data_IF_291698171906
#
_entry.id   IF_291698171906
#
_cell.length_a   1.000
_cell.length_b   1.000
_cell.length_c   1.000
_cell.angle_alpha   90.00
_cell.angle_beta   90.00
_cell.angle_gamma   90.00
#
_symmetry.space_group_name_H-M   'P 1'
#
loop_
_entity.id
_entity.type
_entity.pdbx_description
1 polymer ?
#
# COMPACT_ATOMS: atom_id res chain seq x y z
N UNK A 1 -7.38 -33.96 -7.21
CA UNK A 1 -8.40 -33.25 -7.82
C UNK A 1 -9.70 -33.72 -8.03
N UNK A 2 -9.41 -35.34 -8.66
CA UNK A 2 -10.80 -36.17 -8.54
C UNK A 2 -10.92 -36.78 -7.56
N UNK A 3 -10.15 -36.72 -6.44
CA UNK A 3 -10.57 -37.50 -5.23
C UNK A 3 -10.79 -36.46 -4.58
N UNK A 4 -11.56 -35.11 -4.34
CA UNK A 4 -12.08 -34.19 -4.03
C UNK A 4 -11.18 -33.61 -2.51
N UNK A 5 -9.95 -34.21 -2.17
CA UNK A 5 -9.02 -34.00 -1.27
C UNK A 5 -8.28 -32.43 -1.38
N UNK A 6 -8.47 -31.62 -2.42
CA UNK A 6 -7.74 -30.25 -2.74
C UNK A 6 -8.63 -29.20 -2.82
N UNK A 7 -10.00 -29.69 -2.88
CA UNK A 7 -10.89 -27.98 -2.64
C UNK A 7 -11.53 -28.79 -1.94
N UNK A 8 -12.29 -27.31 -1.09
CA UNK A 8 -13.45 -27.83 -0.26
C UNK A 8 -14.68 -26.64 -0.99
N UNK A 9 -16.01 -27.10 -0.54
CA UNK A 9 -16.85 -26.42 -1.12
C UNK A 9 -16.90 -25.00 -0.47
N UNK A 10 -17.10 -23.45 -0.95
CA UNK A 10 -17.10 -22.04 -0.78
C UNK A 10 -18.11 -22.12 -0.15
N UNK A 11 -18.85 -22.11 0.99
CA UNK A 11 -19.81 -21.89 1.92
C UNK A 11 -19.81 -20.41 1.76
N UNK A 12 -18.93 -19.45 1.44
CA UNK A 12 -19.57 -18.23 1.53
C UNK A 12 -19.65 -17.50 0.32
N UNK A 13 -19.14 -18.18 -1.15
CA UNK A 13 -19.45 -17.34 -2.27
C UNK A 13 -20.74 -16.71 -2.47
N UNK A 14 -21.81 -17.20 -1.67
CA UNK A 14 -23.28 -16.88 -1.90
C UNK A 14 -23.66 -16.03 -0.56
N UNK A 15 -22.80 -16.33 0.33
CA UNK A 15 -23.26 -15.80 1.23
C UNK A 15 -23.79 -14.45 1.86
N UNK A 16 -25.09 -13.85 1.51
CA UNK A 16 -25.62 -12.79 1.39
C UNK A 16 -24.89 -11.84 2.51
N UNK A 17 -24.01 -11.98 3.68
CA UNK A 17 -23.76 -10.87 4.26
C UNK A 17 -22.35 -10.75 3.33
N UNK A 18 -21.77 -11.11 2.37
CA UNK A 18 -20.75 -10.79 1.67
C UNK A 18 -20.78 -10.15 0.13
N UNK A 19 -22.10 -10.53 -0.13
CA UNK A 19 -22.71 -10.19 -1.44
C UNK A 19 -23.37 -8.72 -0.75
N UNK A 20 -24.00 -8.57 -0.62
CA UNK A 20 -24.74 -7.52 -0.40
C UNK A 20 -23.61 -5.96 0.53
N UNK A 21 -22.51 -6.54 1.27
CA UNK A 21 -22.02 -5.60 1.85
C UNK A 21 -21.19 -4.58 0.54
N UNK A 22 -21.50 -3.47 0.94
CA UNK A 22 -20.85 -2.30 0.32
C UNK A 22 -19.12 -2.58 0.64
N UNK A 23 -18.41 -2.36 -0.23
CA UNK A 23 -16.77 -2.25 -1.03
C UNK A 23 -16.29 -1.34 -0.67
N UNK A 24 -15.59 -1.45 0.45
CA UNK A 24 -14.30 -0.04 0.84
C UNK A 24 -13.53 -0.42 0.32
N UNK A 25 -12.53 0.67 0.31
CA UNK A 25 -11.12 0.35 0.23
C UNK A 25 -10.78 1.12 1.85
N UNK A 26 -9.98 -0.59 2.28
CA UNK A 26 -9.43 0.06 3.50
C UNK A 26 -7.49 0.02 3.01
N UNK A 27 -6.94 -0.18 2.72
CA UNK A 27 -5.88 0.27 2.69
C UNK A 27 -5.35 0.26 0.97
N UNK A 28 -4.18 0.78 0.87
CA UNK A 28 -3.05 1.20 0.03
C UNK A 28 -1.76 0.73 0.10
N UNK A 29 -1.43 -0.05 -0.62
CA UNK A 29 0.40 0.45 -1.54
C UNK A 29 0.59 0.73 -2.09
N UNK A 30 1.38 2.14 -1.45
CA UNK A 30 1.84 3.09 -2.38
C UNK A 30 2.80 2.67 -2.81
N UNK A 31 3.22 2.40 -4.23
CA UNK A 31 5.23 2.50 -4.87
C UNK A 31 5.45 3.93 -4.72
N UNK A 32 6.31 4.17 -3.98
CA UNK A 32 6.85 5.71 -3.71
C UNK A 32 7.99 5.22 -4.46
N UNK A 33 8.08 4.59 -5.07
CA UNK A 33 9.79 4.49 -5.87
C UNK A 33 9.78 3.03 -7.09
N UNK A 34 9.43 3.33 -8.29
CA UNK A 34 10.10 2.54 -9.28
C UNK A 34 11.28 1.86 -9.89
N UNK A 35 12.24 2.35 -8.72
CA UNK A 35 13.64 1.84 -9.24
C UNK A 35 13.68 1.79 -7.38
N UNK A 36 15.28 0.49 -7.42
CA UNK A 36 15.83 -0.29 -6.36
C UNK A 36 17.50 0.17 -6.34
N UNK A 37 18.04 0.26 -5.47
CA UNK A 37 19.78 -0.23 -5.65
C UNK A 37 19.92 -1.50 -5.36
N UNK A 38 18.96 -2.42 -5.31
CA UNK A 38 19.38 -3.95 -5.47
C UNK A 38 18.83 -4.58 -6.91
N UNK A 39 19.24 -5.31 -6.99
CA UNK A 39 18.57 -5.96 -8.60
C UNK A 39 18.47 -7.73 -8.04
N UNK A 40 17.10 -7.76 -7.10
CA UNK A 40 17.16 -9.55 -6.55
C UNK A 40 16.46 -10.13 -8.10
N UNK A 41 16.89 -11.65 -8.05
CA UNK A 41 16.74 -12.35 -8.73
C UNK A 41 14.80 -12.95 -8.71
N UNK A 42 14.25 -12.63 -7.89
CA UNK A 42 13.04 -13.23 -7.71
C UNK A 42 12.14 -11.82 -7.42
N UNK A 43 12.66 -10.88 -8.00
CA UNK A 43 11.56 -10.09 -7.55
C UNK A 43 10.84 -9.64 -9.08
N UNK A 44 9.46 -9.69 -8.44
CA UNK A 44 8.60 -9.51 -9.46
C UNK A 44 8.41 -8.07 -9.91
N UNK A 45 8.95 -7.49 -9.09
CA UNK A 45 9.14 -5.91 -9.96
C UNK A 45 10.06 -5.58 -10.27
N UNK A 46 10.67 -6.71 -11.92
CA UNK A 46 11.54 -6.77 -12.63
C UNK A 46 12.80 -6.17 -12.18
N UNK A 47 13.45 -6.41 -10.92
CA UNK A 47 14.44 -5.97 -10.45
C UNK A 47 14.28 -4.18 -10.20
N UNK A 48 12.90 -4.06 -9.91
CA UNK A 48 12.92 -2.91 -9.23
C UNK A 48 11.80 -1.55 -10.03
N UNK A 49 11.55 -1.68 -11.81
CA UNK A 49 11.23 -0.80 -12.76
C UNK A 49 10.11 -1.47 -12.88
N UNK A 50 9.33 -2.37 -12.64
CA UNK A 50 8.18 -3.22 -12.40
C UNK A 50 7.70 -3.19 -14.22
N UNK A 51 9.02 -3.52 -14.87
CA UNK A 51 9.02 -3.67 -16.47
C UNK A 51 8.40 -1.89 -17.10
N UNK A 52 9.00 -1.26 -16.46
CA UNK A 52 8.61 0.55 -17.15
C UNK A 52 9.50 1.78 -16.81
N UNK A 53 9.80 2.46 -16.66
CA UNK A 53 10.49 3.52 -16.66
C UNK A 53 10.55 3.59 -14.99
N UNK A 54 11.75 4.24 -14.66
CA UNK A 54 11.97 4.46 -13.32
C UNK A 54 11.30 5.88 -13.05
N UNK A 55 10.30 5.36 -12.53
CA UNK A 55 9.75 6.45 -11.53
C UNK A 55 9.50 6.88 -10.14
N UNK A 56 9.30 8.10 -9.67
CA UNK A 56 9.47 8.77 -8.36
C UNK A 56 8.10 9.07 -8.35
N UNK A 57 7.45 9.15 -7.12
CA UNK A 57 6.24 9.11 -6.42
C UNK A 57 6.60 10.80 -6.54
N UNK A 58 5.62 11.43 -6.88
CA UNK A 58 5.75 13.50 -6.93
C UNK A 58 4.22 13.23 -5.14
N UNK A 59 5.10 13.75 -4.54
CA UNK A 59 3.77 14.50 -3.23
C UNK A 59 2.25 14.35 -3.47
N UNK A 60 2.22 15.13 -4.89
CA UNK A 60 1.28 15.73 -4.79
C UNK A 60 0.06 13.86 -5.33
N UNK A 61 0.70 13.13 -6.12
CA UNK A 61 0.17 11.95 -6.00
C UNK A 61 0.06 10.82 -5.01
N UNK A 62 0.94 11.23 -4.34
CA UNK A 62 0.73 10.23 -2.64
C UNK A 62 -0.42 10.80 -1.82
N UNK A 63 -0.66 12.67 -1.91
CA UNK A 63 -1.61 13.10 -1.33
C UNK A 63 -3.23 12.91 -1.57
N UNK A 64 -3.14 12.88 -3.68
CA UNK A 64 -4.10 12.47 -3.75
C UNK A 64 -4.54 11.24 -3.94
N UNK A 65 -4.05 9.79 -3.35
CA UNK A 65 -4.16 8.64 -3.21
C UNK A 65 -4.81 8.86 -1.59
N UNK A 66 -3.61 9.45 -0.77
CA UNK A 66 -4.63 9.59 0.74
C UNK A 66 -5.88 10.13 0.94
N UNK A 67 -6.01 11.11 -0.26
CA UNK A 67 -6.99 11.86 -0.34
C UNK A 67 -8.40 10.56 -0.93
N UNK A 68 -7.90 9.75 -1.37
CA UNK A 68 -8.69 8.78 -2.12
C UNK A 68 -9.17 7.79 -1.44
N UNK A 69 -7.98 7.02 -0.71
CA UNK A 69 -8.09 5.78 0.71
C UNK A 69 -9.15 6.91 1.32
N UNK A 70 -9.54 7.87 1.88
CA UNK A 70 -10.29 8.39 3.12
C UNK A 70 -11.54 8.50 2.74
N UNK A 71 -11.52 9.01 1.34
CA UNK A 71 -13.02 9.04 1.08
C UNK A 71 -13.69 8.02 0.34
N UNK A 72 -13.20 6.92 0.06
CA UNK A 72 -13.23 5.48 -0.12
C UNK A 72 -13.33 4.40 1.17
N UNK A 73 -13.22 5.03 2.08
CA UNK A 73 -13.37 3.89 3.31
C UNK A 73 -14.80 3.79 4.07
N UNK A 74 -15.37 4.38 3.44
CA UNK A 74 -16.84 4.71 4.31
C UNK A 74 -16.74 4.90 5.83
N UNK A 75 -17.14 4.14 6.91
CA UNK A 75 -17.36 4.40 7.71
C UNK A 75 -15.89 3.45 8.74
N UNK A 76 -15.39 3.33 8.14
CA UNK A 76 -14.28 2.28 8.49
C UNK A 76 -13.15 3.66 9.43
N UNK A 77 -12.92 3.32 10.05
CA UNK A 77 -11.69 4.47 11.27
C UNK A 77 -10.24 3.83 10.77
N UNK A 78 -10.31 2.70 11.31
CA UNK A 78 -8.72 2.21 10.95
C UNK A 78 -8.39 2.15 9.83
N UNK A 79 -7.72 2.73 8.96
CA UNK A 79 -6.73 2.61 7.42
C UNK A 79 -5.46 2.46 7.95
N UNK A 80 -5.17 1.70 6.42
CA UNK A 80 -3.42 1.25 6.54
C UNK A 80 -2.79 1.89 4.66
N UNK A 81 -1.61 2.41 5.26
CA UNK A 81 -0.74 2.77 4.13
C UNK A 81 0.54 2.16 4.39
N UNK A 82 0.55 1.46 3.26
CA UNK A 82 1.75 0.71 3.07
C UNK A 82 3.00 1.29 1.92
N UNK A 83 4.41 2.12 2.12
CA UNK A 83 5.00 1.98 1.59
C UNK A 83 6.07 1.07 0.82
N UNK A 84 6.10 1.20 -0.66
CA UNK A 84 6.42 -0.06 -0.86
C UNK A 84 7.39 0.24 -2.67
N UNK A 85 7.12 -0.43 -3.38
CA UNK A 85 7.83 -0.04 -4.63
C UNK A 85 9.12 -0.99 -5.22
N UNK A 86 10.08 -0.52 -5.86
CA UNK A 86 11.54 -1.41 -5.72
C UNK A 86 11.94 -1.19 -4.58
N UNK A 87 12.35 0.32 -3.79
CA UNK A 87 13.00 0.27 -2.73
C UNK A 87 12.64 2.14 -1.85
N UNK A 88 11.52 1.96 -1.45
CA UNK A 88 10.82 2.75 -0.95
C UNK A 88 12.05 4.01 -0.03
N UNK A 89 13.05 3.86 0.66
CA UNK A 89 14.05 4.44 1.16
C UNK A 89 14.71 5.64 0.17
N UNK A 90 14.46 5.46 -1.17
CA UNK A 90 15.03 6.47 -2.68
C UNK A 90 14.16 7.18 -2.07
N UNK A 91 13.05 7.12 -2.02
CA UNK A 91 11.91 8.37 -2.01
C UNK A 91 11.56 9.06 -0.54
N UNK A 92 12.85 8.80 0.49
CA UNK A 92 12.43 8.77 1.71
C UNK A 92 11.77 10.25 2.32
N UNK A 93 11.69 11.05 1.40
CA UNK A 93 11.27 12.94 1.63
C UNK A 93 9.92 12.48 1.19
N UNK A 94 9.51 12.22 0.14
CA UNK A 94 7.74 12.03 0.05
C UNK A 94 7.51 11.03 1.21
N UNK A 95 8.02 9.72 1.44
CA UNK A 95 7.34 9.02 2.85
C UNK A 95 6.61 10.03 4.14
N UNK A 96 7.95 11.13 4.15
CA UNK A 96 7.85 11.80 5.57
C UNK A 96 6.88 13.12 5.47
N UNK A 97 6.63 13.61 3.72
CA UNK A 97 5.49 14.05 3.41
C UNK A 97 4.48 13.63 3.88
N UNK A 98 4.63 12.38 3.52
CA UNK A 98 2.88 11.49 3.45
C UNK A 98 1.87 11.51 4.52
N UNK A 99 3.43 10.57 5.79
CA UNK A 99 3.04 10.83 7.10
C UNK A 99 2.43 11.96 7.21
N UNK A 100 3.49 13.01 7.25
CA UNK A 100 2.94 14.04 7.75
C UNK A 100 1.56 14.88 7.81
N UNK A 101 1.22 14.70 6.07
CA UNK A 101 -0.05 14.80 5.33
C UNK A 101 -0.92 14.01 6.36
N UNK A 102 -0.84 13.07 6.41
CA UNK A 102 -2.11 11.82 6.73
C UNK A 102 -2.34 12.21 8.26
N UNK A 103 -1.14 12.15 9.11
CA UNK A 103 -1.61 12.73 10.31
C UNK A 103 -2.58 13.75 10.16
N UNK A 104 -1.91 15.03 9.64
CA UNK A 104 -2.72 16.64 9.69
C UNK A 104 -4.49 16.30 9.28
N UNK A 105 -4.65 15.13 8.13
CA UNK A 105 -5.92 14.65 7.87
C UNK A 105 -6.86 13.72 8.59
N UNK A 106 -6.30 12.56 9.14
CA UNK A 106 -6.75 11.75 9.85
C UNK A 106 -7.64 12.43 10.77
N UNK A 107 -7.34 13.47 12.05
CA UNK A 107 -8.03 13.39 12.41
C UNK A 107 -9.04 14.55 12.49
N UNK A 108 -9.07 14.99 11.52
CA UNK A 108 -10.28 15.92 11.12
C UNK A 108 -11.14 15.22 9.91
N UNK A 109 -11.08 13.86 9.82
CA UNK A 109 -11.67 13.03 9.15
C UNK A 109 -12.40 11.67 9.82
N UNK A 110 -11.91 11.62 11.16
CA UNK A 110 -12.24 10.75 12.14
C UNK A 110 -11.43 9.28 11.87
N UNK A 111 -10.38 9.08 11.65
CA UNK A 111 -9.74 8.24 10.86
C UNK A 111 -8.36 8.01 11.48
N UNK A 112 -7.82 7.07 11.44
CA UNK A 112 -6.76 6.67 12.13
C UNK A 112 -5.91 5.70 11.19
N UNK A 113 -4.69 6.43 10.61
CA UNK A 113 -4.20 6.01 9.17
C UNK A 113 -3.15 5.03 10.23
N UNK A 114 -2.66 3.94 9.58
CA UNK A 114 -1.33 2.95 10.39
C UNK A 114 -0.17 2.89 8.90
N UNK A 115 0.88 3.44 9.58
CA UNK A 115 1.62 3.49 7.82
C UNK A 115 2.76 2.42 7.98
N UNK A 116 3.29 1.62 7.37
CA UNK A 116 4.20 0.72 7.06
C UNK A 116 5.16 1.34 5.99
N UNK A 117 6.21 0.20 6.16
CA UNK A 117 7.17 0.92 4.67
C UNK A 117 7.85 -0.81 4.68
N UNK A 118 7.81 -1.20 3.84
CA UNK A 118 8.68 -2.91 2.93
C UNK A 118 10.36 -1.88 2.52
N UNK A 119 10.88 -2.22 2.98
CA UNK A 119 12.48 -1.92 2.92
C UNK A 119 13.58 -3.01 2.86
N UNK A 120 14.54 -2.76 1.54
CA UNK A 120 15.38 -4.04 1.75
C UNK A 120 16.89 -3.86 3.33
N UNK A 121 16.21 -2.64 3.81
CA UNK A 121 17.34 -1.93 5.03
C UNK A 121 18.32 -1.58 4.36
N UNK A 122 18.71 -1.10 3.13
CA UNK A 122 20.58 -0.85 2.59
C UNK A 122 20.59 0.31 2.97
N UNK A 123 19.68 1.26 3.10
CA UNK A 123 19.66 2.51 3.41
C UNK A 123 19.22 3.17 4.41
N UNK A 124 19.55 2.57 5.55
CA UNK A 124 18.63 2.68 6.64
C UNK A 124 20.08 3.20 7.97
N UNK A 125 20.18 4.23 8.34
CA UNK A 125 20.89 5.25 9.56
C UNK A 125 20.24 5.58 10.51
N UNK A 126 20.92 6.22 11.38
CA UNK A 126 20.38 6.61 12.35
C UNK A 126 19.22 7.42 12.29
N UNK A 127 18.99 8.55 11.22
CA UNK A 127 18.29 9.45 11.03
C UNK A 127 16.89 8.51 9.99
N UNK A 128 17.03 7.36 9.40
CA UNK A 128 15.84 6.73 8.52
C UNK A 128 15.14 5.47 8.91
#
# INVERSE_FOLDING_TARGET
>A
KEEGLLFTTDTYEFNPNFINREKVVKALCLHVSHDCNLRCKYCFASQGDFGGEKEIMNFEVGKAAIDYLIANSGNRRNLEIDFFGGEPLMNFDVVKQLVEYGRKVEKTRGKNIRFTITTNGVLLDDKK
#
